data_IF_285334999371
#
_entry.id   IF_285334999371
#
_cell.length_a   1.000
_cell.length_b   1.000
_cell.length_c   1.000
_cell.angle_alpha   90.00
_cell.angle_beta   90.00
_cell.angle_gamma   90.00
#
_symmetry.space_group_name_H-M   'P 1'
#
loop_
_entity.id
_entity.type
_entity.pdbx_description
1 polymer ?
#
# COMPACT_ATOMS: atom_id res chain seq x y z
N UNK A 1 -26.43 -3.85 -0.56
CA UNK A 1 -25.91 -3.36 0.02
C UNK A 1 -24.31 -3.57 0.08
N UNK A 2 -23.06 -3.88 -0.74
CA UNK A 2 -21.52 -4.61 -0.48
C UNK A 2 -21.08 -3.39 -1.09
N UNK A 3 -20.84 -2.31 -1.54
CA UNK A 3 -20.76 -1.09 -2.31
C UNK A 3 -19.36 -0.83 -1.21
N UNK A 4 -20.04 -0.61 0.03
CA UNK A 4 -18.77 0.03 1.12
C UNK A 4 -17.98 -0.80 1.42
N UNK A 5 -17.96 -2.25 1.65
CA UNK A 5 -17.53 -3.04 1.66
C UNK A 5 -16.35 -3.20 0.43
N UNK A 6 -16.46 -3.39 -0.58
CA UNK A 6 -15.78 -3.87 -1.59
C UNK A 6 -14.53 -2.46 -1.98
N UNK A 7 -15.37 -0.94 -1.17
CA UNK A 7 -14.79 0.69 -1.16
C UNK A 7 -13.26 0.21 -0.16
N UNK A 8 -14.15 -0.40 1.17
CA UNK A 8 -13.17 -0.41 2.29
C UNK A 8 -11.96 -1.35 1.61
N UNK A 9 -12.59 -2.49 1.13
CA UNK A 9 -11.06 -3.15 0.74
C UNK A 9 -9.96 -2.54 -0.33
N UNK A 10 -10.81 -1.91 -1.59
CA UNK A 10 -9.72 -1.30 -2.51
C UNK A 10 -9.11 -0.11 -1.86
N UNK A 11 -9.40 0.55 -0.76
CA UNK A 11 -8.97 1.42 -0.50
C UNK A 11 -7.61 1.40 0.00
N UNK A 12 -8.19 0.12 1.58
CA UNK A 12 -7.04 -0.61 2.19
C UNK A 12 -6.09 -1.17 1.67
N UNK A 13 -6.66 -2.37 0.07
CA UNK A 13 -5.37 -2.47 -0.61
C UNK A 13 -4.75 -1.50 -1.13
N UNK A 14 -5.45 -1.00 -1.97
CA UNK A 14 -5.09 0.30 -3.07
C UNK A 14 -3.55 1.00 -1.96
N UNK A 15 -4.10 1.43 -1.03
CA UNK A 15 -3.37 2.14 0.03
C UNK A 15 -2.01 1.29 0.36
N UNK A 16 -2.36 0.05 1.08
CA UNK A 16 -1.65 -1.21 1.37
C UNK A 16 -0.37 -1.71 0.41
N UNK A 17 -1.12 -1.65 -0.42
CA UNK A 17 -0.19 -1.94 -2.04
C UNK A 17 0.83 -1.22 -2.14
N UNK A 18 0.25 0.39 -2.21
CA UNK A 18 1.53 1.34 -2.76
C UNK A 18 2.21 1.99 -1.71
N UNK A 19 1.76 1.56 -0.50
CA UNK A 19 2.38 2.08 0.78
C UNK A 19 3.39 0.85 1.10
N UNK A 20 3.41 -0.07 0.89
CA UNK A 20 4.15 -1.38 0.61
C UNK A 20 5.05 -1.27 -0.40
N UNK A 21 4.76 -0.78 -1.71
CA UNK A 21 5.58 -0.72 -2.83
C UNK A 21 6.59 0.59 -2.45
N UNK A 22 6.54 1.72 -1.79
CA UNK A 22 7.56 3.16 -1.41
C UNK A 22 7.74 2.47 -0.15
N UNK A 23 7.14 1.64 0.95
CA UNK A 23 7.92 0.99 1.60
C UNK A 23 9.09 0.54 1.41
N UNK A 24 8.63 -1.07 0.05
CA UNK A 24 9.92 -1.42 0.09
C UNK A 24 10.81 -0.69 -1.10
N UNK A 25 10.31 0.58 -1.91
CA UNK A 25 11.17 1.46 -2.70
C UNK A 25 12.25 2.26 -0.93
N UNK A 26 11.36 2.90 -0.31
CA UNK A 26 11.89 3.85 0.17
C UNK A 26 12.21 3.45 1.70
N UNK A 27 11.99 2.48 2.37
CA UNK A 27 12.98 1.38 3.15
C UNK A 27 13.71 0.66 2.81
N UNK A 28 13.90 0.56 1.34
CA UNK A 28 14.99 0.11 0.26
C UNK A 28 16.39 1.21 1.21
N UNK A 29 17.18 0.49 1.78
CA UNK A 29 18.01 1.26 2.61
C UNK A 29 18.83 2.30 2.05
N UNK A 30 18.54 3.65 2.40
CA UNK A 30 19.43 4.52 2.02
C UNK A 30 20.59 4.80 2.81
N UNK A 31 21.01 3.39 2.67
CA UNK A 31 22.46 2.62 2.78
C UNK A 31 22.49 1.76 1.81
N UNK A 32 23.28 1.79 0.48
CA UNK A 32 23.81 1.37 0.05
C UNK A 32 24.68 2.23 -1.07
N UNK A 33 25.60 2.96 0.10
CA UNK A 33 27.16 3.02 0.04
C UNK A 33 28.05 1.95 1.01
#
# INVERSE_FOLDING_TARGET
MHAAWHFWHAVSFGGESGLRKVALCGIHPLTRR
#
